data_IF_990072821551
#
_entry.id   IF_990072821551
#
_cell.length_a   1.000
_cell.length_b   1.000
_cell.length_c   1.000
_cell.angle_alpha   90.00
_cell.angle_beta   90.00
_cell.angle_gamma   90.00
#
_symmetry.space_group_name_H-M   'P 1'
#
loop_
_entity.id
_entity.type
_entity.pdbx_description
1 polymer ?
#
# COMPACT_ATOMS: atom_id res chain seq x y z
N UNK A 1 15.28 -4.96 -18.42
CA UNK A 1 15.60 -3.64 -18.52
C UNK A 1 15.39 -2.68 -19.62
N UNK A 2 14.58 -2.15 -20.48
CA UNK A 2 14.04 -1.47 -21.62
C UNK A 2 14.19 0.24 -21.71
N UNK A 3 14.32 0.44 -22.70
CA UNK A 3 14.19 2.57 -23.17
C UNK A 3 13.13 2.11 -23.77
N UNK A 4 12.41 3.34 -23.76
CA UNK A 4 11.55 3.81 -24.56
C UNK A 4 12.40 4.39 -25.80
N UNK A 5 12.32 4.09 -26.99
CA UNK A 5 12.66 4.24 -28.55
C UNK A 5 12.70 5.58 -28.89
N UNK A 6 13.19 6.51 -29.56
CA UNK A 6 13.46 7.78 -29.63
C UNK A 6 12.34 8.30 -30.83
N UNK A 7 12.24 6.46 -31.64
CA UNK A 7 11.12 6.28 -32.70
C UNK A 7 9.44 6.42 -32.40
N UNK A 8 9.03 6.37 -31.33
CA UNK A 8 7.73 6.99 -30.83
C UNK A 8 7.42 8.20 -31.09
N UNK A 9 8.23 9.42 -31.07
CA UNK A 9 7.80 10.60 -31.67
C UNK A 9 7.79 10.48 -33.37
N UNK A 10 7.24 9.10 -33.88
CA UNK A 10 6.87 8.98 -34.98
C UNK A 10 5.66 8.41 -35.21
N UNK A 11 4.57 8.73 -34.09
CA UNK A 11 3.30 8.01 -33.57
C UNK A 11 2.59 9.14 -33.69
N UNK A 12 2.25 10.07 -34.85
CA UNK A 12 1.52 11.33 -34.65
C UNK A 12 0.13 11.12 -34.16
N UNK A 13 -0.87 9.74 -34.48
CA UNK A 13 -1.95 9.87 -34.01
C UNK A 13 -2.27 9.27 -32.74
N UNK A 14 -1.07 9.04 -31.70
CA UNK A 14 -1.34 8.48 -30.13
C UNK A 14 -1.84 9.99 -29.34
N UNK A 15 -3.14 9.08 -28.91
CA UNK A 15 -3.69 9.86 -28.11
C UNK A 15 -3.70 9.36 -26.60
N UNK A 16 -3.18 8.17 -26.54
CA UNK A 16 -3.08 7.31 -25.21
C UNK A 16 -1.36 6.79 -24.71
N UNK A 17 -0.57 6.80 -23.85
CA UNK A 17 0.44 6.16 -23.79
C UNK A 17 0.58 5.47 -22.38
N UNK A 18 0.25 4.42 -21.57
CA UNK A 18 0.22 3.83 -20.60
C UNK A 18 1.43 2.98 -20.89
N UNK A 19 2.65 3.04 -19.77
CA UNK A 19 3.96 2.32 -19.44
C UNK A 19 4.09 2.05 -18.00
N UNK A 20 3.19 2.24 -17.36
CA UNK A 20 3.09 2.35 -16.08
C UNK A 20 3.70 0.63 -15.58
N UNK A 21 4.08 0.54 -14.34
CA UNK A 21 4.96 -0.46 -14.03
C UNK A 21 5.47 -1.49 -14.57
N UNK A 22 6.50 -0.92 -15.50
CA UNK A 22 7.51 -1.48 -15.64
C UNK A 22 8.77 -1.47 -15.60
N UNK A 23 9.64 -2.25 -15.70
CA UNK A 23 11.32 -2.13 -16.19
C UNK A 23 11.66 -1.39 -16.89
N UNK A 24 11.22 -0.06 -17.12
CA UNK A 24 11.79 0.72 -17.85
C UNK A 24 12.69 1.73 -17.43
N UNK A 25 14.04 1.85 -18.02
CA UNK A 25 15.15 2.55 -17.35
C UNK A 25 15.87 4.00 -18.55
N UNK A 26 16.38 4.50 -17.87
CA UNK A 26 17.04 5.73 -18.43
C UNK A 26 16.06 7.00 -18.42
N UNK A 27 16.74 7.62 -19.30
CA UNK A 27 16.03 9.18 -19.59
C UNK A 27 14.96 9.06 -21.05
N UNK A 28 13.93 9.74 -20.13
CA UNK A 28 11.98 10.21 -20.82
C UNK A 28 12.96 11.00 -22.49
N UNK A 29 12.90 10.26 -23.09
CA UNK A 29 13.15 11.06 -24.80
C UNK A 29 12.18 12.21 -24.94
N UNK A 30 12.67 13.02 -25.32
CA UNK A 30 12.14 14.37 -25.90
C UNK A 30 10.86 14.03 -26.90
N UNK A 31 11.76 13.28 -27.84
CA UNK A 31 10.51 12.70 -28.86
C UNK A 31 9.03 12.39 -28.55
N UNK A 32 8.93 11.76 -27.17
CA UNK A 32 7.30 12.01 -26.61
C UNK A 32 6.70 13.39 -27.07
N UNK A 33 7.19 14.28 -26.95
CA UNK A 33 6.53 15.74 -26.84
C UNK A 33 6.48 15.96 -28.45
N UNK A 34 6.47 14.98 -29.50
CA UNK A 34 6.34 15.16 -31.35
C UNK A 34 5.03 14.03 -31.19
N UNK A 35 4.23 13.67 -29.93
CA UNK A 35 3.15 13.34 -30.44
C UNK A 35 2.11 14.78 -29.33
N UNK A 36 1.63 15.15 -30.41
CA UNK A 36 0.93 16.02 -30.64
C UNK A 36 -0.58 15.68 -30.34
N UNK A 37 -1.24 15.10 -30.52
CA UNK A 37 -2.70 14.19 -29.94
C UNK A 37 -2.75 13.49 -28.44
N UNK A 38 -1.39 13.44 -27.63
CA UNK A 38 -1.20 12.54 -26.59
C UNK A 38 -2.17 13.46 -25.47
N UNK A 39 -3.14 12.98 -25.19
CA UNK A 39 -3.98 13.35 -23.97
C UNK A 39 -4.01 12.64 -23.04
N UNK A 40 -3.66 11.49 -22.80
CA UNK A 40 -2.75 10.86 -21.63
C UNK A 40 -1.87 9.94 -21.94
N UNK A 41 -1.13 9.65 -20.84
CA UNK A 41 0.39 9.80 -20.48
C UNK A 41 0.80 9.50 -19.38
N UNK A 42 0.98 7.85 -18.51
CA UNK A 42 1.43 7.42 -17.61
C UNK A 42 2.61 6.27 -17.49
N UNK A 43 3.69 6.97 -17.18
CA UNK A 43 5.48 6.63 -16.73
C UNK A 43 5.68 5.92 -15.49
N UNK A 44 4.65 5.71 -14.47
CA UNK A 44 4.92 5.54 -13.35
C UNK A 44 5.30 4.40 -13.09
N UNK A 45 5.91 4.22 -12.12
CA UNK A 45 6.43 3.16 -11.44
C UNK A 45 7.28 2.37 -12.38
N UNK A 46 8.91 2.54 -12.37
CA UNK A 46 9.61 2.44 -13.72
C UNK A 46 10.76 2.83 -12.89
N UNK A 47 11.72 2.94 -13.50
CA UNK A 47 13.46 3.12 -13.38
C UNK A 47 13.52 4.10 -13.97
N UNK A 48 12.90 4.94 -14.44
CA UNK A 48 13.62 6.40 -15.74
C UNK A 48 14.21 7.56 -14.45
N UNK A 49 14.90 8.19 -14.95
CA UNK A 49 16.33 8.88 -14.74
C UNK A 49 16.05 10.44 -15.35
N UNK A 50 16.88 10.99 -14.35
CA UNK A 50 17.30 12.27 -15.08
C UNK A 50 15.87 13.69 -15.13
N UNK A 51 16.11 14.50 -16.14
CA UNK A 51 15.15 15.48 -16.23
C UNK A 51 13.76 15.53 -16.76
N UNK A 52 12.47 15.76 -16.13
CA UNK A 52 11.49 15.73 -17.49
C UNK A 52 11.78 16.80 -18.88
N UNK A 53 12.01 16.32 -19.57
CA UNK A 53 11.90 17.52 -20.72
C UNK A 53 11.01 19.12 -20.48
N UNK A 54 12.03 19.87 -19.96
CA UNK A 54 11.37 20.91 -20.20
C UNK A 54 10.74 21.84 -21.84
N UNK A 55 9.58 22.58 -20.98
CA UNK A 55 8.99 23.39 -22.55
C UNK A 55 8.30 22.71 -23.51
N UNK A 56 7.88 21.02 -22.98
CA UNK A 56 7.08 20.27 -23.50
C UNK A 56 5.92 20.05 -23.23
N UNK A 57 4.92 19.66 -23.71
CA UNK A 57 3.52 18.80 -22.93
C UNK A 57 4.01 17.85 -21.84
N UNK A 58 5.05 17.65 -21.86
CA UNK A 58 5.12 16.15 -20.94
C UNK A 58 4.84 17.27 -19.17
N UNK A 59 5.03 18.50 -19.34
CA UNK A 59 4.99 19.34 -18.00
C UNK A 59 3.29 19.34 -17.81
N UNK A 60 2.53 19.09 -19.06
CA UNK A 60 1.46 19.59 -18.40
C UNK A 60 0.06 18.26 -17.69
N UNK A 61 0.70 16.96 -17.59
CA UNK A 61 0.38 16.04 -16.98
C UNK A 61 0.57 15.72 -15.52
N UNK A 62 -0.38 15.55 -15.38
CA UNK A 62 0.10 15.31 -13.83
C UNK A 62 0.80 14.35 -13.30
N UNK A 63 2.05 15.15 -11.71
CA UNK A 63 2.36 14.33 -11.10
C UNK A 63 2.81 12.86 -11.22
N UNK A 64 1.23 12.11 -10.90
CA UNK A 64 0.90 10.72 -10.78
C UNK A 64 1.41 10.35 -11.69
N UNK A 65 1.45 10.58 -13.00
CA UNK A 65 1.90 10.17 -14.20
C UNK A 65 3.46 9.75 -14.57
N UNK A 66 4.22 10.35 -13.21
CA UNK A 66 5.72 10.09 -13.41
C UNK A 66 5.61 9.29 -11.94
N UNK A 67 5.09 9.49 -10.90
CA UNK A 67 5.36 8.70 -9.49
C UNK A 67 6.16 7.70 -9.59
N UNK A 68 6.79 6.94 -8.39
CA UNK A 68 7.36 6.06 -8.38
C UNK A 68 8.66 5.40 -8.89
N UNK A 69 9.19 6.75 -9.94
CA UNK A 69 10.22 6.59 -10.57
C UNK A 69 11.57 7.37 -9.64
N UNK A 70 12.56 6.73 -9.25
CA UNK A 70 13.33 7.56 -8.04
C UNK A 70 14.24 8.53 -8.30
N UNK A 71 14.87 7.87 -9.52
CA UNK A 71 15.77 8.96 -9.78
C UNK A 71 15.55 9.87 -11.17
N UNK A 72 13.73 9.98 -11.57
CA UNK A 72 13.67 11.25 -11.63
C UNK A 72 13.06 12.05 -11.54
N UNK A 73 13.26 13.34 -12.02
CA UNK A 73 13.19 14.59 -11.34
C UNK A 73 12.60 16.08 -12.23
N UNK A 74 12.59 17.21 -11.83
CA UNK A 74 11.84 18.37 -12.95
C UNK A 74 10.13 18.38 -12.72
N UNK A 75 9.29 19.73 -12.86
CA UNK A 75 8.37 19.78 -13.08
C UNK A 75 7.47 18.69 -14.03
N UNK A 76 6.43 17.81 -13.50
CA UNK A 76 5.04 18.58 -12.64
C UNK A 76 6.04 18.09 -11.35
N UNK A 77 7.06 17.04 -11.10
CA UNK A 77 7.63 16.90 -9.63
C UNK A 77 7.93 17.93 -8.80
N UNK A 78 7.87 17.59 -7.27
CA UNK A 78 8.45 18.22 -6.84
C UNK A 78 9.76 18.17 -6.61
N UNK A 79 10.56 17.87 -6.64
CA UNK A 79 12.10 16.95 -6.61
C UNK A 79 12.63 17.88 -7.99
N UNK A 80 13.54 18.67 -7.65
CA UNK A 80 14.43 19.40 -7.97
C UNK A 80 15.47 19.12 -8.76
N UNK A 81 15.91 19.04 -10.08
CA UNK A 81 17.52 18.65 -10.18
C UNK A 81 18.17 19.37 -9.94
N UNK A 82 19.19 19.59 -9.42
CA UNK A 82 20.31 20.32 -8.94
C UNK A 82 21.08 19.16 -9.12
N UNK A 83 22.30 20.09 -9.35
CA UNK A 83 23.00 19.01 -9.94
C UNK A 83 23.87 19.09 -8.74
N UNK A 84 23.84 17.66 -7.92
CA UNK A 84 25.48 16.83 -7.37
C UNK A 84 24.61 16.09 -6.76
N UNK A 85 25.65 14.65 -7.73
CA UNK A 85 25.86 13.64 -6.96
C UNK A 85 25.85 13.93 -4.78
N UNK A 86 25.38 13.01 -4.63
CA UNK A 86 25.30 12.35 -3.21
C UNK A 86 25.35 11.15 -2.92
N UNK A 87 25.47 9.71 -4.08
CA UNK A 87 25.17 8.61 -4.22
C UNK A 87 25.64 7.83 -2.88
N UNK A 88 25.05 8.64 -1.86
CA UNK A 88 24.72 7.87 -0.39
C UNK A 88 23.78 8.60 0.28
N UNK A 89 22.51 8.36 0.36
CA UNK A 89 21.15 8.25 1.36
C UNK A 89 20.54 7.67 1.31
N UNK A 90 20.82 6.33 1.11
CA UNK A 90 20.08 5.27 2.17
C UNK A 90 20.21 5.67 3.60
N UNK A 91 18.73 5.85 4.29
CA UNK A 91 18.85 6.82 5.38
C UNK A 91 18.69 7.98 5.50
N UNK A 92 17.57 9.30 4.90
CA UNK A 92 16.79 10.22 5.52
C UNK A 92 15.64 10.32 4.61
N UNK A 93 14.57 9.58 5.34
CA UNK A 93 13.90 9.82 6.48
C UNK A 93 13.13 11.11 6.21
N UNK A 94 12.08 11.18 5.64
CA UNK A 94 10.88 12.26 5.64
C UNK A 94 11.05 13.34 4.54
N UNK A 95 9.85 12.65 3.48
CA UNK A 95 8.70 13.44 2.83
C UNK A 95 7.91 13.21 2.75
N UNK A 96 6.36 13.17 4.04
CA UNK A 96 4.94 13.31 3.94
C UNK A 96 4.16 12.19 2.65
N UNK A 97 4.71 11.28 3.56
CA UNK A 97 3.03 10.25 3.92
C UNK A 97 2.70 10.81 4.76
N UNK A 98 2.06 12.09 5.38
CA UNK A 98 1.66 12.07 6.72
C UNK A 98 0.34 11.78 7.21
N UNK A 99 -0.36 11.02 6.57
CA UNK A 99 -1.76 10.48 7.25
C UNK A 99 -1.81 9.23 7.27
N UNK A 100 -1.11 8.12 6.86
CA UNK A 100 -0.83 6.93 7.63
C UNK A 100 -0.33 6.28 8.39
N UNK A 101 1.04 6.66 8.23
CA UNK A 101 1.97 6.36 9.45
C UNK A 101 2.22 6.79 10.77
N UNK A 102 1.61 7.56 10.54
CA UNK A 102 0.61 8.22 12.31
C UNK A 102 -0.27 7.28 13.04
N UNK A 103 -1.07 7.00 12.24
CA UNK A 103 -2.44 6.44 12.86
C UNK A 103 -1.71 4.80 12.81
N UNK A 104 -1.11 4.48 11.88
CA UNK A 104 -0.72 2.65 12.07
C UNK A 104 0.66 2.33 13.32
N UNK A 105 1.23 3.63 13.72
CA UNK A 105 1.93 3.52 14.98
C UNK A 105 1.03 3.68 15.71
N UNK A 106 0.31 4.61 16.70
CA UNK A 106 -0.58 5.32 17.32
C UNK A 106 -1.25 3.47 17.40
N UNK A 107 -1.96 2.44 16.19
CA UNK A 107 -2.70 0.89 16.60
C UNK A 107 -1.72 0.06 16.81
N UNK A 108 -0.62 0.07 16.55
CA UNK A 108 0.48 -0.78 16.93
C UNK A 108 0.89 -0.59 18.61
N UNK A 109 0.77 0.82 18.65
CA UNK A 109 1.33 1.24 20.18
C UNK A 109 0.02 0.40 21.06
N UNK A 110 -1.33 1.00 20.53
CA UNK A 110 -2.06 0.77 21.05
C UNK A 110 -3.05 -0.54 21.40
N UNK A 111 -2.72 -1.65 20.34
CA UNK A 111 -2.60 -2.53 20.53
C UNK A 111 -1.93 -3.88 21.40
N UNK A 112 -0.44 -3.29 21.20
CA UNK A 112 0.47 -3.56 22.40
C UNK A 112 0.02 -3.38 24.33
N UNK A 113 -0.09 -2.04 24.55
CA UNK A 113 -0.51 -1.73 25.25
C UNK A 113 -2.21 -2.43 26.34
N UNK A 114 -2.78 -2.43 25.23
CA UNK A 114 -4.43 -2.80 25.48
C UNK A 114 -4.43 -4.37 25.71
N UNK A 115 -3.14 -5.02 25.25
CA UNK A 115 -3.58 -6.43 24.56
C UNK A 115 -2.41 -7.35 26.33
N UNK A 116 -1.46 -6.55 26.75
CA UNK A 116 -0.39 -6.46 27.17
C UNK A 116 -1.14 -6.07 28.66
N UNK A 117 -2.16 -5.09 28.84
CA UNK A 117 -2.71 -4.93 30.20
C UNK A 117 -3.54 -5.87 30.50
N UNK A 118 -4.67 -6.06 29.91
CA UNK A 118 -5.79 -7.74 29.78
C UNK A 118 -5.11 -9.01 30.30
N UNK A 119 -3.75 -9.49 29.39
CA UNK A 119 -3.03 -10.16 29.89
C UNK A 119 -2.23 -10.59 30.93
N UNK A 120 -1.54 -9.59 31.05
CA UNK A 120 -0.66 -9.12 32.20
C UNK A 120 -1.47 -8.94 33.50
N UNK A 121 -2.26 -8.38 33.76
CA UNK A 121 -3.38 -8.32 34.57
C UNK A 121 -4.08 -10.08 35.01
N UNK A 122 -4.42 -10.65 34.03
CA UNK A 122 -4.68 -12.19 34.27
C UNK A 122 -2.90 -12.69 35.00
N UNK A 123 -1.98 -12.77 34.62
CA UNK A 123 -0.83 -13.43 34.96
C UNK A 123 -0.54 -12.83 36.21
N UNK A 124 -0.59 -11.85 36.65
CA UNK A 124 0.41 -11.19 37.95
C UNK A 124 -0.58 -11.33 39.72
N UNK A 125 -1.82 -11.95 39.30
CA UNK A 125 -2.39 -12.74 40.63
C UNK A 125 -2.67 -13.87 40.54
N UNK A 126 -1.79 -14.82 40.69
CA UNK A 126 -2.40 -16.34 40.91
C UNK A 126 -3.65 -16.74 41.35
N UNK A 127 -4.27 -15.95 42.36
CA UNK A 127 -5.83 -16.03 42.69
C UNK A 127 -6.39 -16.19 41.55
N UNK A 128 -6.60 -14.79 40.93
CA UNK A 128 -7.42 -14.41 39.72
C UNK A 128 -7.32 -15.42 38.59
N UNK A 129 -6.13 -15.93 38.27
CA UNK A 129 -5.93 -17.15 37.18
C UNK A 129 -6.94 -18.35 37.23
N UNK A 130 -7.08 -18.82 38.96
CA UNK A 130 -8.04 -19.73 39.15
C UNK A 130 -9.41 -19.92 39.11
N UNK A 131 -9.56 -18.34 39.56
CA UNK A 131 -11.09 -18.28 39.80
C UNK A 131 -11.34 -17.58 37.62
N UNK A 132 -10.89 -17.53 36.73
CA UNK A 132 -11.12 -16.65 35.68
C UNK A 132 -11.07 -18.32 35.01
N UNK A 133 -10.17 -19.02 34.80
CA UNK A 133 -10.35 -20.47 34.41
C UNK A 133 -11.68 -21.30 34.72
N UNK A 134 -12.02 -21.22 36.45
CA UNK A 134 -13.12 -22.00 36.79
C UNK A 134 -14.20 -21.26 36.00
N UNK A 135 -14.40 -20.05 35.81
CA UNK A 135 -15.59 -19.52 34.91
C UNK A 135 -15.64 -19.82 33.57
N UNK A 136 -14.42 -19.97 33.10
CA UNK A 136 -14.58 -20.22 31.91
C UNK A 136 -14.96 -21.79 31.54
N UNK A 137 -14.22 -22.67 32.14
CA UNK A 137 -15.03 -23.89 31.85
C UNK A 137 -16.29 -24.02 32.45
N UNK A 138 -16.95 -23.56 33.39
CA UNK A 138 -18.15 -23.16 33.82
C UNK A 138 -19.40 -22.98 32.69
N UNK A 139 -18.94 -21.99 31.81
CA UNK A 139 -19.29 -21.18 30.51
C UNK A 139 -19.29 -22.41 29.12
N UNK A 140 -18.24 -23.18 29.21
CA UNK A 140 -17.92 -23.92 28.38
C UNK A 140 -18.99 -25.17 28.31
N UNK A 141 -18.72 -25.94 29.77
CA UNK A 141 -19.91 -26.75 29.97
C UNK A 141 -21.39 -26.44 29.52
N UNK A 142 -21.57 -25.01 30.14
CA UNK A 142 -23.23 -24.61 29.78
C UNK A 142 -23.66 -24.19 28.41
N UNK A 143 -22.69 -23.56 27.62
CA UNK A 143 -22.58 -23.56 26.18
C UNK A 143 -22.49 -25.29 25.48
N UNK A 144 -21.90 -25.88 25.87
CA UNK A 144 -21.47 -27.52 25.47
C UNK A 144 -23.05 -28.11 25.85
N UNK A 145 -23.67 -27.87 26.81
CA UNK A 145 -24.99 -28.67 26.98
C UNK A 145 -25.95 -28.09 26.70
N UNK A 146 -26.27 -27.18 26.80
CA UNK A 146 -27.07 -26.30 25.38
C UNK A 146 -26.79 -26.31 24.01
N UNK A 147 -25.89 -26.66 23.38
CA UNK A 147 -25.48 -27.20 22.00
C UNK A 147 -25.88 -28.41 21.91
N UNK A 148 -25.70 -29.40 22.69
CA UNK A 148 -26.14 -30.99 22.44
C UNK A 148 -27.65 -31.15 22.92
N UNK A 149 -28.11 -30.20 23.75
CA UNK A 149 -29.81 -30.29 23.57
C UNK A 149 -30.36 -29.45 22.30
N UNK A 150 -29.90 -28.66 22.52
CA UNK A 150 -30.45 -27.90 20.71
C UNK A 150 -30.33 -29.06 19.72
N UNK A 151 -29.07 -29.51 19.45
CA UNK A 151 -29.08 -30.38 18.47
C UNK A 151 -30.17 -31.68 18.53
N UNK A 152 -29.81 -32.56 19.67
CA UNK A 152 -30.55 -33.35 19.67
C UNK A 152 -32.23 -33.42 19.87
N UNK A 153 -32.59 -32.02 20.49
CA UNK A 153 -34.18 -31.48 19.85
C UNK A 153 -34.13 -31.47 18.27
N UNK A 154 -33.63 -31.08 17.89
CA UNK A 154 -33.14 -30.66 16.11
C UNK A 154 -33.16 -32.18 15.78
N UNK A 155 -32.46 -32.98 16.04
CA UNK A 155 -32.46 -34.64 15.52
C UNK A 155 -34.21 -34.91 15.56
N UNK A 156 -34.75 -35.07 16.95
CA UNK A 156 -36.00 -35.53 17.07
C UNK A 156 -36.84 -34.95 16.23
N UNK A 157 -36.87 -33.63 15.96
CA UNK A 157 -38.24 -33.21 15.09
C UNK A 157 -37.44 -33.71 13.67
N UNK A 158 -36.49 -33.34 13.20
CA UNK A 158 -36.38 -34.04 12.10
C UNK A 158 -36.61 -35.37 11.62
N UNK A 159 -36.75 -36.65 12.87
CA UNK A 159 -36.94 -37.89 13.04
C UNK A 159 -38.78 -38.31 12.76
N UNK A 160 -39.87 -37.47 13.84
CA UNK A 160 -41.09 -37.27 13.58
C UNK A 160 -41.60 -36.93 12.62
N UNK A 161 -41.08 -36.07 11.73
CA UNK A 161 -41.46 -35.40 10.19
C UNK A 161 -41.54 -36.20 8.79
N UNK A 162 -41.12 -37.42 9.38
CA UNK A 162 -40.85 -38.70 8.59
C UNK A 162 -41.88 -40.02 8.36
#
# INVERSE_FOLDING_TARGET
MGKIPSKIGGMKNLESLDLSNNHLSGEIPAAISNLSFLSYLNLSYNDFTGQIPLGTQLQSFDARSYAGNPKLCGLPLTKNCSKEENYDKAKQGGANESQNKSLYLGMGVGFVVGLWGLWGSLFLNRAWRHKYFRLLDRILDWIYVFVALKINKFGELRASSR
#
